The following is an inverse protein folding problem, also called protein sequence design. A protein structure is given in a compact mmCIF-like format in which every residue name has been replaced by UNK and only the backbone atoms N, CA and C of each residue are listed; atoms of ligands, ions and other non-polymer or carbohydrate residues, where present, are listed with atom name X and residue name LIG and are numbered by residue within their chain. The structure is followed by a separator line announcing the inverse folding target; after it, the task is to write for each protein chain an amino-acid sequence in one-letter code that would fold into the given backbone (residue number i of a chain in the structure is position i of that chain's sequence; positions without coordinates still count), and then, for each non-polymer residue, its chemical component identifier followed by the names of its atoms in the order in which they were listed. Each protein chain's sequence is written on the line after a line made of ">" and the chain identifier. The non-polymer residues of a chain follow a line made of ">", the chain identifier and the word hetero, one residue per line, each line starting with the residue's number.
data_IF_851272569639
#
_entry.id   IF_851272569639
#
_cell.length_a   1.000
_cell.length_b   1.000
_cell.length_c   1.000
_cell.angle_alpha   90.00
_cell.angle_beta   90.00
_cell.angle_gamma   90.00
#
_symmetry.space_group_name_H-M   'P 1'
#
loop_
_entity.id
_entity.type
_entity.pdbx_description
1 polymer ?
#
# COMPACT_ATOMS: atom_id res chain seq x y z
N UNK A 1 -0.80 10.94 4.21
CA UNK A 1 -0.88 9.95 4.03
C UNK A 1 -1.68 9.21 4.92
N UNK A 2 -2.82 8.44 4.86
CA UNK A 2 -3.83 8.07 5.75
C UNK A 2 -3.80 6.67 6.82
N UNK A 3 -3.26 5.85 5.77
CA UNK A 3 -3.13 4.86 6.64
C UNK A 3 -4.61 3.51 6.67
N UNK A 4 -5.75 4.56 6.25
CA UNK A 4 -7.29 4.29 6.78
C UNK A 4 -7.28 4.75 7.73
N UNK A 5 -6.58 5.13 8.89
CA UNK A 5 -6.97 6.04 9.89
C UNK A 5 -8.02 7.46 9.55
N UNK A 6 -9.10 7.42 9.97
CA UNK A 6 -9.91 8.99 9.87
C UNK A 6 -8.97 10.01 10.00
N UNK A 7 -8.23 9.87 10.97
CA UNK A 7 -7.46 10.57 12.07
C UNK A 7 -6.93 11.38 11.37
N UNK A 8 -5.87 10.74 10.42
CA UNK A 8 -4.89 11.16 9.16
C UNK A 8 -5.84 11.51 7.81
N UNK A 9 -6.80 11.69 7.59
CA UNK A 9 -7.24 11.65 6.32
C UNK A 9 -6.83 13.20 5.81
N UNK A 10 -6.56 14.21 6.53
CA UNK A 10 -6.17 15.52 5.90
C UNK A 10 -4.53 15.75 6.19
N UNK A 11 -4.01 14.08 6.40
CA UNK A 11 -2.21 14.18 6.53
C UNK A 11 -1.69 13.90 5.11
N UNK A 12 -1.13 15.60 5.04
CA UNK A 12 -0.21 15.67 3.77
C UNK A 12 1.12 15.28 4.35
N UNK A 13 1.88 14.85 3.74
CA UNK A 13 3.50 14.35 3.88
C UNK A 13 4.31 14.87 3.14
N UNK A 14 5.13 15.90 2.79
CA UNK A 14 5.74 16.55 2.33
C UNK A 14 6.99 16.25 1.83
N UNK A 15 7.64 14.78 2.40
CA UNK A 15 9.05 14.16 2.35
C UNK A 15 8.45 12.73 1.28
N UNK A 16 8.82 12.69 0.32
CA UNK A 16 8.92 11.04 -0.26
C UNK A 16 9.59 10.22 -0.12
N UNK A 17 9.00 9.29 0.69
CA UNK A 17 10.44 7.89 1.08
C UNK A 17 11.11 7.90 -0.13
N UNK A 18 12.34 6.96 0.62
CA UNK A 18 13.30 6.86 -0.03
C UNK A 18 13.24 6.36 -1.31
N UNK A 19 12.51 5.24 -1.80
CA UNK A 19 11.98 4.05 -2.80
C UNK A 19 11.15 5.00 -4.18
N UNK A 20 10.66 5.73 -3.29
CA UNK A 20 9.70 6.87 -4.16
C UNK A 20 10.74 7.87 -4.81
N UNK A 21 11.65 8.62 -4.10
CA UNK A 21 12.70 8.84 -4.54
C UNK A 21 13.78 8.47 -5.51
N UNK A 22 14.44 7.13 -5.33
CA UNK A 22 14.75 6.43 -6.49
C UNK A 22 13.76 6.11 -7.15
N UNK A 23 12.97 5.29 -6.99
CA UNK A 23 12.43 5.54 -8.64
C UNK A 23 12.01 6.70 -9.62
N UNK A 24 11.89 7.52 -8.80
CA UNK A 24 11.35 9.09 -9.64
C UNK A 24 12.97 9.25 -10.07
N UNK A 25 13.99 8.88 -9.60
CA UNK A 25 15.28 9.36 -10.28
C UNK A 25 15.59 8.28 -11.47
N UNK A 26 14.97 6.94 -11.39
CA UNK A 26 15.06 5.96 -12.47
C UNK A 26 14.25 6.40 -13.72
N UNK A 27 13.56 7.37 -14.02
CA UNK A 27 12.24 7.98 -14.15
C UNK A 27 10.86 7.29 -14.12
N UNK A 28 10.68 6.82 -13.23
CA UNK A 28 9.44 6.49 -12.78
C UNK A 28 8.24 7.30 -12.62
N UNK A 29 7.11 7.45 -12.82
CA UNK A 29 6.20 8.36 -12.84
C UNK A 29 5.05 8.06 -11.94
N UNK A 30 4.92 8.47 -10.68
CA UNK A 30 4.19 7.75 -9.77
C UNK A 30 2.81 7.87 -9.97
N UNK A 31 1.39 7.20 -10.32
CA UNK A 31 0.29 7.29 -10.90
C UNK A 31 -0.93 7.59 -10.17
N UNK A 32 -0.88 6.56 -9.05
CA UNK A 32 -1.88 6.57 -8.08
C UNK A 32 -1.49 6.09 -6.79
N UNK A 33 -2.70 6.06 -5.70
CA UNK A 33 -2.05 5.02 -4.39
C UNK A 33 -3.38 4.08 -4.27
N UNK A 34 -3.09 2.53 -4.16
CA UNK A 34 -3.74 1.67 -3.96
C UNK A 34 -4.69 1.47 -2.50
N UNK A 35 -6.17 1.72 -2.68
CA UNK A 35 -6.68 1.19 -1.43
C UNK A 35 -5.98 0.22 -0.51
N UNK A 36 -6.20 0.45 1.21
CA UNK A 36 -5.67 -0.78 1.98
C UNK A 36 -6.56 -0.88 3.05
N UNK A 37 -5.84 -1.77 4.10
CA UNK A 37 -6.84 -1.87 4.90
C UNK A 37 -7.00 -0.78 6.19
N UNK A 38 -7.49 -0.81 7.10
CA UNK A 38 -7.11 -0.21 8.44
C UNK A 38 -5.35 -0.38 8.98
N UNK A 39 -4.72 1.06 9.40
CA UNK A 39 -3.68 0.65 9.84
C UNK A 39 -2.38 -0.60 8.89
N UNK A 40 -3.03 -1.30 7.98
CA UNK A 40 -1.97 -2.25 7.39
C UNK A 40 -2.56 -3.31 7.90
N UNK A 41 -3.24 -3.59 8.84
CA UNK A 41 -3.46 -4.88 10.38
C UNK A 41 -4.49 -6.08 9.36
N UNK A 42 -4.96 -5.84 8.17
CA UNK A 42 -5.80 -6.77 7.91
C UNK A 42 -5.35 -7.55 6.38
N UNK A 43 -6.39 -8.58 6.23
CA UNK A 43 -6.01 -9.13 5.04
C UNK A 43 -7.52 -8.95 3.68
N UNK A 44 -8.11 -7.47 4.34
CA UNK A 44 -8.99 -7.67 3.71
C UNK A 44 -8.92 -5.95 3.91
N UNK A 45 -8.69 -5.40 2.14
CA UNK A 45 -8.38 -3.93 2.09
C UNK A 45 -10.00 -2.97 1.82
N UNK A 46 -10.29 -2.54 3.22
CA UNK A 46 -11.63 -1.86 3.81
C UNK A 46 -10.89 -0.87 4.64
N UNK A 47 -11.65 0.34 4.27
CA UNK A 47 -10.94 1.76 5.50
C UNK A 47 -12.78 2.83 5.21
N UNK A 48 -13.00 3.37 6.31
CA UNK A 48 -13.90 4.34 6.39
C UNK A 48 -13.77 5.40 5.47
N UNK A 49 -12.33 6.01 5.53
CA UNK A 49 -11.81 6.99 4.23
C UNK A 49 -12.09 6.65 2.74
N UNK A 50 -12.01 5.85 2.00
CA UNK A 50 -11.64 5.52 0.82
C UNK A 50 -13.12 3.86 0.52
N UNK A 51 -13.88 3.78 1.27
CA UNK A 51 -14.40 2.45 1.52
C UNK A 51 -13.69 1.45 1.07
N UNK A 52 -14.36 -0.02 0.43
CA UNK A 52 -13.67 -1.33 0.02
C UNK A 52 -13.27 -1.59 -0.84
N UNK A 53 -12.19 -2.06 -1.30
CA UNK A 53 -11.61 -2.29 -2.98
C UNK A 53 -12.22 -3.66 -2.94
N UNK A 54 -12.37 -3.00 -4.58
CA UNK A 54 -13.45 -4.69 -4.80
C UNK A 54 -12.26 -5.13 -5.68
N UNK A 55 -12.42 -6.99 -6.25
CA UNK A 55 -11.63 -7.28 -6.78
C UNK A 55 -11.95 -7.73 -8.21
N UNK A 56 -11.10 -7.42 -9.00
CA UNK A 56 -11.30 -7.46 -10.63
C UNK A 56 -12.42 -8.06 -11.48
N UNK A 57 -11.87 -9.55 -10.63
CA UNK A 57 -12.37 -10.70 -11.09
C UNK A 57 -13.71 -10.96 -10.75
N UNK A 58 -14.24 -10.32 -9.75
CA UNK A 58 -15.79 -10.62 -9.08
C UNK A 58 -15.65 -9.53 -8.13
N UNK A 59 -16.82 -8.35 -8.13
CA UNK A 59 -16.81 -7.25 -7.28
C UNK A 59 -17.55 -7.37 -5.96
N UNK A 60 -17.77 -9.13 -5.76
CA UNK A 60 -18.14 -9.66 -4.39
C UNK A 60 -17.53 -10.38 -3.94
N UNK A 61 -16.38 -10.56 -4.23
CA UNK A 61 -15.06 -10.82 -3.35
C UNK A 61 -13.80 -10.16 -2.92
N UNK A 62 -13.29 -10.24 -2.27
CA UNK A 62 -12.13 -9.93 -1.89
C UNK A 62 -11.26 -9.20 -2.65
N UNK A 63 -10.38 -8.48 -3.07
CA UNK A 63 -9.04 -7.80 -2.67
C UNK A 63 -7.54 -8.57 -2.49
N UNK A 64 -8.22 -9.57 -1.22
CA UNK A 64 -7.25 -9.59 0.50
C UNK A 64 -6.47 -8.09 0.57
N UNK A 65 -5.61 -8.33 0.99
CA UNK A 65 -4.70 -6.88 2.04
C UNK A 65 -3.79 -7.63 2.46
N UNK A 66 -2.94 -6.32 3.12
CA UNK A 66 -3.34 -5.10 3.06
C UNK A 66 -3.44 -4.75 2.24
N UNK A 67 -2.19 -4.87 0.81
CA UNK A 67 -1.98 -3.82 -0.57
C UNK A 67 -3.28 -4.32 -1.41
N UNK A 68 -4.58 -4.66 -1.35
CA UNK A 68 -6.01 -5.11 -1.89
C UNK A 68 -5.88 -4.50 -3.34
N UNK A 69 -5.93 -2.83 -2.71
CA UNK A 69 -6.19 -1.56 -3.77
C UNK A 69 -5.25 -1.88 -5.12
N UNK A 70 -4.04 -2.07 -4.59
CA UNK A 70 -2.76 -2.05 -5.67
C UNK A 70 -2.97 -3.26 -6.34
N UNK A 71 -3.12 -4.53 -5.96
CA UNK A 71 -3.35 -5.58 -6.55
C UNK A 71 -4.51 -5.52 -7.35
N UNK A 72 -5.60 -5.13 -6.91
CA UNK A 72 -6.66 -4.49 -7.79
C UNK A 72 -6.48 -4.22 -9.11
N UNK A 73 -5.20 -2.97 -9.27
CA UNK A 73 -5.28 -1.91 -10.07
C UNK A 73 -4.27 -2.93 -11.25
N UNK A 74 -3.06 -3.67 -10.60
CA UNK A 74 -2.34 -4.52 -11.47
C UNK A 74 -3.15 -5.80 -12.57
N UNK A 75 -4.19 -6.09 -11.50
CA UNK A 75 -5.11 -7.04 -12.13
C UNK A 75 -6.08 -6.51 -13.03
N UNK A 76 -6.31 -4.92 -13.02
CA UNK A 76 -6.94 -4.72 -13.88
C UNK A 76 -6.55 -4.02 -15.32
N UNK A 77 -4.83 -4.38 -15.43
CA UNK A 77 -4.00 -3.89 -16.09
C UNK A 77 -3.87 -2.21 -15.90
N UNK A 78 -4.32 -1.70 -15.56
CA UNK A 78 -4.31 0.05 -15.14
C UNK A 78 -2.83 0.70 -14.21
N UNK A 79 -1.70 -0.55 -13.95
CA UNK A 79 -0.41 0.11 -13.81
C UNK A 79 0.82 -1.62 -14.12
N UNK A 80 1.61 -1.40 -14.62
CA UNK A 80 2.74 -2.38 -14.65
C UNK A 80 3.41 -2.84 -13.43
N UNK A 81 3.19 -1.84 -12.84
CA UNK A 81 4.09 -2.70 -11.21
C UNK A 81 3.14 -1.76 -9.92
N UNK A 82 3.43 -2.25 -8.64
CA UNK A 82 3.02 -1.60 -7.67
C UNK A 82 4.01 -1.84 -6.41
N UNK A 83 4.22 -0.91 -5.84
CA UNK A 83 5.54 -0.67 -4.21
C UNK A 83 4.77 -0.67 -2.80
N UNK A 84 4.70 -1.42 -1.83
CA UNK A 84 3.73 -1.62 -0.99
C UNK A 84 4.74 -2.55 0.32
N UNK A 85 4.24 -2.77 1.12
CA UNK A 85 4.81 -3.48 2.27
C UNK A 85 4.46 -4.55 2.42
N UNK A 86 5.20 -5.91 2.86
CA UNK A 86 4.50 -7.34 3.55
C UNK A 86 5.46 -7.73 4.70
N UNK A 87 4.61 -7.52 6.07
CA UNK A 87 5.21 -8.17 7.33
C UNK A 87 4.86 -9.35 7.34
N UNK A 88 3.38 -9.74 7.18
CA UNK A 88 2.97 -11.27 7.44
C UNK A 88 2.28 -12.01 5.69
N UNK A 89 2.17 -11.07 4.88
CA UNK A 89 1.92 -11.50 3.57
C UNK A 89 1.10 -10.36 2.76
N UNK A 90 1.24 -9.05 3.22
CA UNK A 90 0.36 -7.74 2.86
C UNK A 90 0.33 -7.69 1.03
N UNK A 91 1.75 -8.38 0.99
CA UNK A 91 1.70 -8.34 -0.95
C UNK A 91 1.01 -9.85 -1.56
N UNK A 92 1.96 -10.66 -0.82
CA UNK A 92 1.42 -11.82 -1.14
C UNK A 92 0.17 -12.75 -1.33
N UNK A 93 -0.24 -12.13 -0.17
CA UNK A 93 -2.25 -12.61 -0.16
C UNK A 93 -2.67 -11.77 -1.53
N UNK A 94 -2.90 -10.66 -1.21
CA UNK A 94 -3.52 -9.94 -2.65
C UNK A 94 -3.12 -10.78 -3.77
N UNK A 95 -1.95 -10.82 -3.93
CA UNK A 95 -1.32 -11.28 -5.20
C UNK A 95 -1.78 -12.59 -5.59
N UNK A 96 -2.12 -13.46 -4.72
CA UNK A 96 -2.81 -14.67 -4.56
C UNK A 96 -4.44 -14.66 -4.83
N UNK A 97 -4.96 -13.69 -4.85
CA UNK A 97 -6.41 -13.13 -4.33
C UNK A 97 -7.02 -12.52 -5.55
N UNK A 98 -5.63 -11.78 -6.42
CA UNK A 98 -6.20 -10.67 -7.41
C UNK A 98 -5.30 -11.45 -9.13
N UNK A 99 -4.84 -12.36 -8.72
CA UNK A 99 -3.94 -13.68 -9.82
C UNK A 99 -2.79 -12.90 -10.53
N UNK A 100 -1.79 -11.85 -9.28
CA UNK A 100 -0.67 -11.05 -9.80
C UNK A 100 0.24 -11.33 -8.82
N UNK A 101 1.49 -11.04 -9.52
CA UNK A 101 2.75 -11.62 -8.25
C UNK A 101 3.16 -10.46 -7.39
N UNK A 102 2.99 -11.34 -5.99
CA UNK A 102 3.63 -10.70 -4.70
C UNK A 102 5.01 -10.75 -4.53
N UNK A 103 5.73 -10.22 -4.28
CA UNK A 103 7.19 -10.62 -3.89
C UNK A 103 7.86 -9.78 -2.75
N UNK A 104 7.95 -10.24 -1.65
CA UNK A 104 8.72 -9.70 -0.40
C UNK A 104 10.26 -10.26 -0.79
N UNK A 105 11.07 -9.15 -1.04
CA UNK A 105 12.70 -9.29 -0.67
C UNK A 105 12.75 -9.61 0.61
N UNK A 106 14.40 -10.26 1.05
CA UNK A 106 14.91 -10.27 1.93
C UNK A 106 14.36 -8.97 2.88
N UNK A 107 14.66 -9.50 4.22
CA UNK A 107 14.37 -8.28 5.14
C UNK A 107 15.77 -7.13 4.49
N UNK A 108 16.04 -5.74 5.19
CA UNK A 108 16.92 -4.79 4.72
C UNK A 108 17.31 -4.30 3.59
N UNK A 109 16.80 -5.40 2.56
CA UNK A 109 17.36 -5.29 1.20
C UNK A 109 16.90 -3.69 0.21
N UNK A 110 15.64 -3.38 0.75
CA UNK A 110 14.80 -2.08 0.45
C UNK A 110 15.01 -0.99 1.62
N UNK A 111 15.02 0.25 1.12
CA UNK A 111 14.82 1.11 2.77
C UNK A 111 13.24 1.36 2.82
N UNK A 112 13.34 1.17 4.16
CA UNK A 112 11.67 1.59 4.33
C UNK A 112 11.71 2.98 5.04
N UNK A 113 12.98 3.77 5.16
CA UNK A 113 12.78 5.45 5.52
C UNK A 113 11.61 6.02 4.43
N UNK A 114 10.11 6.89 5.58
CA UNK A 114 9.20 7.35 4.70
C UNK A 114 8.66 6.42 4.22
N UNK A 115 8.48 5.45 4.61
CA UNK A 115 7.57 4.32 4.91
C UNK A 115 6.45 4.65 6.53
N UNK A 116 5.72 4.47 6.40
CA UNK A 116 4.40 5.10 7.30
C UNK A 116 4.27 3.51 8.27
N UNK A 117 4.40 3.10 9.76
CA UNK A 117 4.00 2.00 10.25
C UNK A 117 2.70 2.86 11.64
N UNK A 118 1.83 1.47 11.69
CA UNK A 118 1.02 1.81 12.79
C UNK A 118 1.02 2.01 14.17
N UNK A 119 2.96 2.31 14.35
CA UNK A 119 3.13 2.39 15.68
C UNK A 119 4.11 3.47 16.06
N UNK A 120 3.74 4.12 14.64
CA UNK A 120 4.46 5.74 14.98
C UNK A 120 3.73 6.41 15.09
N UNK A 121 3.28 7.03 16.21
CA UNK A 121 2.74 8.48 16.67
C UNK A 121 3.89 9.47 16.44
N UNK A 122 3.25 10.43 15.67
CA UNK A 122 4.00 11.61 15.03
C UNK A 122 4.99 12.32 16.55
N UNK A 123 6.00 11.81 17.00
CA UNK A 123 6.47 11.84 18.20
C UNK A 123 7.88 12.51 18.13
N UNK A 124 8.48 12.53 16.76
CA UNK A 124 9.40 12.77 15.89
C UNK A 124 9.57 13.60 15.52
N UNK A 125 8.86 14.63 15.36
CA UNK A 125 9.21 16.08 14.67
C UNK A 125 8.39 17.41 15.83
N UNK A 126 8.31 16.99 17.29
CA UNK A 126 8.07 18.38 18.12
C UNK A 126 9.18 17.73 19.11
N UNK A 127 10.28 18.30 18.70
CA UNK A 127 11.07 19.28 19.29
C UNK A 127 12.45 19.63 19.07
#
# INVERSE_FOLDING_TARGET
>A
CTIGFGSKAKNIVNEDMVLAKVLRSQGAIPLVKGNLSLGCLSYHSSNIIWGEAKNPWNHDRSCGGSSGGDAGILAAGLAPFSIGGDLVGSLRVPGAFCGVIGYLPTPARNSVIGCLFPTETDTLNSE
#
